data_IF_692002855967
#
_entry.id   IF_692002855967
#
_cell.length_a   1.000
_cell.length_b   1.000
_cell.length_c   1.000
_cell.angle_alpha   90.00
_cell.angle_beta   90.00
_cell.angle_gamma   90.00
#
_symmetry.space_group_name_H-M   'P 1'
#
loop_
_entity.id
_entity.type
_entity.pdbx_description
1 polymer ?
#
# COMPACT_ATOMS: atom_id res chain seq x y z
N UNK A 1 -1.64 -20.36 6.47
CA UNK A 1 -2.48 -19.03 5.63
C UNK A 1 -1.82 -18.59 4.03
N UNK A 2 -2.65 -18.01 3.33
CA UNK A 2 -2.52 -17.76 1.98
C UNK A 2 -1.92 -16.43 2.01
N UNK A 3 -1.23 -15.92 0.71
CA UNK A 3 -0.46 -14.52 0.19
C UNK A 3 -1.94 -13.53 0.09
N UNK A 4 -3.37 -14.06 0.02
CA UNK A 4 -4.23 -13.55 0.14
C UNK A 4 -5.15 -12.63 0.92
N UNK A 5 -5.04 -13.52 2.01
CA UNK A 5 -5.51 -13.23 3.27
C UNK A 5 -4.72 -12.56 4.04
N UNK A 6 -3.21 -12.59 3.53
CA UNK A 6 -2.68 -11.91 4.42
C UNK A 6 -2.47 -10.73 3.41
N UNK A 7 -2.62 -10.28 2.11
CA UNK A 7 -2.71 -9.27 1.61
C UNK A 7 -4.06 -8.59 1.61
N UNK A 8 -5.09 -9.27 2.29
CA UNK A 8 -6.62 -8.41 3.26
C UNK A 8 -6.73 -7.78 3.97
N UNK A 9 -5.79 -8.66 5.09
CA UNK A 9 -5.17 -8.12 6.68
C UNK A 9 -4.82 -6.04 6.26
N UNK A 10 -3.62 -7.10 5.72
CA UNK A 10 -2.14 -5.84 5.82
C UNK A 10 -2.91 -4.57 4.85
N UNK A 11 -4.02 -4.74 3.98
CA UNK A 11 -5.06 -3.91 2.85
C UNK A 11 -5.50 -3.28 3.90
N UNK A 12 -5.96 -3.73 5.17
CA UNK A 12 -6.94 -3.16 5.79
C UNK A 12 -6.47 -1.93 6.64
N UNK A 13 -5.41 -1.62 7.07
CA UNK A 13 -4.65 -0.38 7.15
C UNK A 13 -3.55 0.56 5.98
N UNK A 14 -4.51 1.10 5.20
CA UNK A 14 -3.66 2.10 3.95
C UNK A 14 -3.05 2.75 4.80
N UNK A 15 -2.47 3.71 5.77
CA UNK A 15 -1.85 4.28 6.18
C UNK A 15 -0.56 3.42 7.25
N UNK A 16 -0.77 2.38 7.40
CA UNK A 16 0.96 1.98 7.80
C UNK A 16 1.41 1.35 6.76
N UNK A 17 3.44 1.34 7.28
CA UNK A 17 4.15 0.73 6.42
C UNK A 17 4.49 -0.40 7.26
N UNK A 18 3.85 -1.40 7.34
CA UNK A 18 4.32 -2.32 7.61
C UNK A 18 5.82 -2.76 6.76
N UNK A 19 6.86 -2.95 7.83
CA UNK A 19 8.57 -3.05 7.46
C UNK A 19 8.72 -4.47 7.98
N UNK A 20 8.18 -5.21 8.64
CA UNK A 20 8.71 -6.31 9.49
C UNK A 20 7.59 -7.37 9.87
N UNK A 21 8.06 -8.46 10.30
CA UNK A 21 7.44 -9.44 10.71
C UNK A 21 7.56 -9.83 11.34
N UNK A 22 7.48 -10.03 13.26
CA UNK A 22 8.53 -11.18 14.54
C UNK A 22 7.26 -11.69 14.75
N UNK A 23 8.25 -12.62 15.64
CA UNK A 23 6.89 -13.94 16.10
C UNK A 23 7.09 -13.60 17.48
N UNK A 24 6.13 -13.87 18.57
CA UNK A 24 6.46 -14.11 20.09
C UNK A 24 5.68 -15.26 20.33
N UNK A 25 6.70 -15.80 21.73
CA UNK A 25 5.67 -16.76 22.55
C UNK A 25 5.32 -16.28 23.34
N UNK A 26 3.67 -16.88 23.23
CA UNK A 26 2.57 -16.44 24.31
C UNK A 26 2.32 -17.66 25.15
N UNK A 27 2.73 -17.83 26.25
CA UNK A 27 2.36 -19.12 26.62
C UNK A 27 3.23 -20.58 26.08
N UNK A 28 2.04 -21.84 25.57
CA UNK A 28 1.70 -22.64 24.39
C UNK A 28 1.78 -21.98 23.33
N UNK A 29 1.08 -21.28 23.15
CA UNK A 29 1.91 -20.44 21.37
C UNK A 29 2.31 -19.81 21.15
N UNK A 30 2.44 -19.61 19.78
CA UNK A 30 3.10 -18.61 19.28
C UNK A 30 2.44 -17.66 18.04
N UNK A 31 2.69 -15.97 18.26
CA UNK A 31 1.86 -15.13 18.12
C UNK A 31 2.48 -14.36 16.99
N UNK A 32 2.00 -14.61 15.47
CA UNK A 32 3.05 -13.49 14.57
C UNK A 32 2.34 -12.54 14.39
N UNK A 33 2.79 -11.63 14.32
CA UNK A 33 2.50 -9.87 14.32
C UNK A 33 3.32 -9.02 12.80
N UNK A 34 2.49 -8.33 12.41
CA UNK A 34 3.25 -7.53 10.77
C UNK A 34 3.65 -6.41 11.63
N UNK A 35 4.99 -5.89 11.69
CA UNK A 35 5.26 -4.65 12.56
C UNK A 35 6.02 -3.32 11.61
N UNK A 36 5.30 -1.77 12.02
CA UNK A 36 5.40 -0.64 11.14
C UNK A 36 6.06 -0.56 12.42
N UNK A 37 7.24 0.19 11.73
CA UNK A 37 8.28 0.99 12.40
C UNK A 37 8.23 2.55 11.64
N UNK A 38 7.64 3.29 12.27
CA UNK A 38 7.37 4.52 11.54
C UNK A 38 7.68 6.23 12.82
N UNK A 39 8.24 7.18 12.32
CA UNK A 39 8.33 7.94 13.28
C UNK A 39 8.68 7.50 14.64
N UNK A 40 9.90 6.56 15.13
CA UNK A 40 10.12 6.27 16.44
C UNK A 40 8.87 5.23 17.23
N UNK A 41 7.61 5.24 16.22
CA UNK A 41 6.46 4.41 17.04
C UNK A 41 7.04 2.85 16.20
N UNK A 42 6.79 2.05 17.52
CA UNK A 42 6.61 0.47 16.72
C UNK A 42 4.84 0.25 16.95
N UNK A 43 4.80 -0.13 15.69
CA UNK A 43 2.98 -0.73 15.49
C UNK A 43 2.74 -2.22 15.13
N UNK A 44 2.04 -2.99 16.34
CA UNK A 44 2.32 -4.32 16.08
C UNK A 44 0.71 -4.81 15.45
N UNK A 45 0.75 -5.35 14.57
CA UNK A 45 -1.21 -5.76 14.02
C UNK A 45 -1.03 -7.48 13.86
N UNK A 46 -1.43 -7.97 14.90
CA UNK A 46 -1.83 -9.40 15.16
C UNK A 46 -2.12 -10.09 13.88
N UNK A 47 -1.66 -11.03 12.96
CA UNK A 47 -1.83 -11.57 12.13
C UNK A 47 -2.08 -13.17 12.00
N UNK A 48 -1.54 -14.01 13.06
CA UNK A 48 -2.63 -15.53 13.08
C UNK A 48 -1.20 -15.80 14.66
N UNK A 49 -2.12 -16.90 15.04
CA UNK A 49 -1.33 -18.01 15.86
C UNK A 49 -0.94 -19.25 15.56
N UNK A 50 0.29 -19.61 15.84
CA UNK A 50 0.25 -21.00 15.45
C UNK A 50 0.66 -21.94 17.10
N UNK A 51 0.58 -23.23 16.92
CA UNK A 51 1.37 -24.19 17.89
C UNK A 51 2.53 -24.02 18.22
N UNK A 52 3.55 -24.01 17.27
CA UNK A 52 5.15 -24.69 17.12
C UNK A 52 5.74 -23.61 16.37
N UNK A 53 7.11 -23.44 17.10
CA UNK A 53 8.07 -21.94 16.80
C UNK A 53 8.44 -22.53 15.29
N UNK A 54 8.40 -23.36 15.12
CA UNK A 54 9.00 -23.74 13.79
C UNK A 54 8.17 -23.47 12.72
N UNK A 55 6.85 -23.70 13.01
CA UNK A 55 6.02 -23.03 11.89
C UNK A 55 6.05 -21.24 12.12
N UNK A 56 6.13 -20.60 13.44
CA UNK A 56 6.13 -19.62 13.45
C UNK A 56 7.28 -18.95 12.77
N UNK A 57 8.40 -19.53 12.35
CA UNK A 57 9.27 -19.27 11.88
C UNK A 57 9.46 -19.85 10.58
N UNK A 58 8.61 -20.56 9.64
CA UNK A 58 8.41 -20.59 8.55
C UNK A 58 7.16 -19.98 7.85
N UNK A 59 6.33 -19.66 9.02
CA UNK A 59 5.47 -18.93 7.98
C UNK A 59 5.86 -17.32 8.60
N UNK A 60 6.89 -16.52 9.43
CA UNK A 60 7.59 -15.48 9.51
C UNK A 60 8.21 -15.33 8.24
N UNK A 61 9.02 -16.45 8.14
CA UNK A 61 10.09 -16.09 6.52
C UNK A 61 9.36 -15.75 5.67
N UNK A 62 7.95 -16.40 5.48
CA UNK A 62 7.31 -16.05 4.03
C UNK A 62 6.80 -15.17 4.04
N UNK A 63 6.28 -14.79 5.36
CA UNK A 63 5.22 -13.45 4.91
C UNK A 63 6.53 -12.11 4.82
N UNK A 64 7.76 -12.07 5.67
CA UNK A 64 8.91 -11.11 5.51
C UNK A 64 8.80 -11.08 4.03
N UNK A 65 9.19 -12.17 2.62
CA UNK A 65 9.11 -12.29 1.74
C UNK A 65 7.77 -11.39 0.77
N UNK A 66 6.82 -11.66 1.53
CA UNK A 66 5.56 -11.02 0.93
C UNK A 66 5.35 -9.67 0.90
N UNK A 67 5.44 -9.19 2.32
CA UNK A 67 5.89 -7.72 2.23
C UNK A 67 6.59 -6.64 1.23
N UNK A 68 7.79 -6.99 0.62
CA UNK A 68 7.75 -6.23 -0.16
C UNK A 68 6.61 -5.91 -1.98
N UNK A 69 6.51 -7.57 -1.91
CA UNK A 69 5.55 -7.70 -3.31
C UNK A 69 4.00 -6.49 -2.90
N UNK A 70 4.03 -6.86 -2.12
CA UNK A 70 2.81 -5.65 -1.74
C UNK A 70 2.40 -4.10 -1.16
N UNK A 71 4.00 -3.85 -1.23
CA UNK A 71 4.78 -2.29 -1.71
C UNK A 71 4.74 -1.79 -2.76
N UNK A 72 4.77 -2.92 -3.84
CA UNK A 72 5.19 -3.00 -4.73
C UNK A 72 3.45 -2.68 -5.77
N UNK A 73 3.04 -3.52 -5.41
CA UNK A 73 1.19 -3.18 -6.03
C UNK A 73 0.67 -1.56 -5.12
N UNK A 74 0.75 -1.29 -3.74
CA UNK A 74 0.43 0.13 -3.39
C UNK A 74 0.77 0.87 -3.90
N UNK A 75 1.99 1.33 -4.44
CA UNK A 75 2.87 2.19 -4.69
C UNK A 75 2.45 2.17 -6.10
N UNK A 76 1.72 1.53 -7.41
CA UNK A 76 1.16 1.40 -8.64
C UNK A 76 0.02 1.76 -8.36
N UNK A 77 -1.00 1.18 -7.75
CA UNK A 77 -2.19 2.08 -7.35
C UNK A 77 -2.31 4.11 -6.85
N UNK A 78 -1.53 4.17 -6.33
CA UNK A 78 -1.18 5.25 -5.45
C UNK A 78 -1.10 6.39 -6.73
N UNK A 79 0.26 6.02 -7.51
CA UNK A 79 0.52 6.67 -8.64
C UNK A 79 -0.75 6.74 -9.34
N UNK A 80 -1.50 5.66 -10.19
CA UNK A 80 -2.61 5.75 -11.02
C UNK A 80 -3.17 6.70 -10.71
N UNK A 81 -4.30 6.28 -8.92
CA UNK A 81 -4.97 7.58 -8.77
C UNK A 81 -4.35 8.78 -8.45
N UNK A 82 -3.23 8.88 -8.48
CA UNK A 82 -2.69 10.37 -8.57
C UNK A 82 -2.62 11.06 -9.87
N UNK A 83 -2.14 10.07 -11.12
CA UNK A 83 -2.15 10.54 -12.62
C UNK A 83 -3.75 11.18 -12.74
N UNK A 84 -4.78 10.26 -12.16
CA UNK A 84 -6.56 10.35 -12.62
C UNK A 84 -6.94 11.62 -12.27
N UNK A 85 -6.48 11.77 -10.69
CA UNK A 85 -6.78 13.27 -10.03
C UNK A 85 -6.31 14.52 -10.70
N UNK A 86 -4.97 14.39 -11.22
CA UNK A 86 -4.57 15.38 -12.43
C UNK A 86 -4.88 15.50 -13.15
N UNK A 87 -5.34 14.43 -13.93
CA UNK A 87 -6.32 15.04 -15.18
C UNK A 87 -7.73 15.35 -15.04
N UNK A 88 -8.44 14.84 -13.55
CA UNK A 88 -9.26 16.00 -13.52
C UNK A 88 -9.09 17.85 -13.25
N UNK A 89 -8.15 17.83 -13.04
CA UNK A 89 -7.51 19.20 -12.65
C UNK A 89 -7.60 20.23 -14.03
N UNK A 90 -7.70 19.85 -15.00
CA UNK A 90 -7.38 20.77 -16.20
C UNK A 90 -8.89 20.83 -16.83
N UNK A 91 -9.63 21.88 -16.55
CA UNK A 91 -10.79 22.59 -17.33
C UNK A 91 -10.14 22.66 -19.06
N UNK A 92 -10.25 21.93 -20.10
CA UNK A 92 -10.14 21.96 -21.19
C UNK A 92 -11.11 22.96 -21.91
N UNK A 93 -10.14 24.13 -21.84
CA UNK A 93 -10.95 25.66 -22.27
C UNK A 93 -9.42 26.53 -22.41
N UNK A 94 -9.09 26.19 -23.85
CA UNK A 94 -8.21 26.57 -24.41
C UNK A 94 -8.41 26.05 -26.09
N UNK A 95 -9.76 26.21 -27.06
CA UNK A 95 -9.50 26.30 -28.07
C UNK A 95 -10.95 27.38 -28.54
N UNK A 96 -10.47 28.65 -28.94
CA UNK A 96 -10.99 29.55 -29.50
C UNK A 96 -10.36 30.44 -30.73
N UNK A 97 -10.27 29.72 -31.87
CA UNK A 97 -9.28 30.52 -33.00
C UNK A 97 -9.72 31.79 -32.84
N UNK A 98 -9.10 33.04 -32.68
CA UNK A 98 -9.21 34.79 -33.10
C UNK A 98 -9.70 34.75 -34.85
N UNK A 99 -10.96 35.00 -34.53
CA UNK A 99 -11.12 35.46 -36.08
C UNK A 99 -10.49 36.82 -36.22
N UNK A 100 -9.67 36.87 -37.17
CA UNK A 100 -9.07 38.08 -37.61
C UNK A 100 -9.94 38.89 -38.65
N UNK A 101 -10.62 40.33 -38.20
CA UNK A 101 -11.37 40.84 -38.41
C UNK A 101 -10.46 41.54 -39.68
N UNK A 102 -10.55 41.43 -41.09
CA UNK A 102 -10.25 42.12 -42.32
C UNK A 102 -11.41 42.46 -43.11
N UNK A 103 -11.66 43.88 -43.37
CA UNK A 103 -11.97 44.19 -44.15
C UNK A 103 -11.54 46.08 -44.39
N UNK A 104 -10.90 46.04 -45.81
CA UNK A 104 -10.71 47.53 -46.52
C UNK A 104 -12.02 47.88 -46.08
N UNK A 105 -11.80 49.34 -46.10
CA UNK A 105 -12.28 50.50 -46.88
C UNK A 105 -11.34 51.76 -47.21
N UNK A 106 -11.16 52.04 -47.67
CA UNK A 106 -10.86 52.90 -48.82
C UNK A 106 -9.95 53.00 -50.30
#
# INVERSE_FOLDING_TARGET
MDLATFEARTGLWPHMQFTDVEYEVCGDRVEIYAIDISRQTKSKLFICRVLNEQQAESLTAQFKEWLPKLRLKKRKVAVNLARLNCEKSYPASLNRPAAHSASRQL
#
